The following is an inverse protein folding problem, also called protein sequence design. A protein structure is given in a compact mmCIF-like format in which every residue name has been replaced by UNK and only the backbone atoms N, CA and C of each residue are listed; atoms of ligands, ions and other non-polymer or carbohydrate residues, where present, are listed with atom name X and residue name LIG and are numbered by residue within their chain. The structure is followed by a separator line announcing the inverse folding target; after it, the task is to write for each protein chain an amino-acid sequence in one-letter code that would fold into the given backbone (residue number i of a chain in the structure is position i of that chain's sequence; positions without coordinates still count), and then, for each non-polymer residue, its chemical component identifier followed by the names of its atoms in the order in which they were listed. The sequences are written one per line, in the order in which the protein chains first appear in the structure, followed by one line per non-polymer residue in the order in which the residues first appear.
data_IF_469424379250
#
_entry.id   IF_469424379250
#
_cell.length_a   1.000
_cell.length_b   1.000
_cell.length_c   1.000
_cell.angle_alpha   90.00
_cell.angle_beta   90.00
_cell.angle_gamma   90.00
#
_symmetry.space_group_name_H-M   'P 1'
#
loop_
_entity.id
_entity.type
_entity.pdbx_description
1 polymer ?
#
# COMPACT_ATOMS: atom_id res chain seq x y z
N UNK A 1 15.97 4.37 -4.71
CA UNK A 1 14.58 4.14 -4.17
C UNK A 1 13.79 5.47 -3.84
N UNK A 2 12.49 5.63 -3.89
CA UNK A 2 11.47 6.52 -4.24
C UNK A 2 10.58 6.19 -3.17
N UNK A 3 10.25 6.52 -1.67
CA UNK A 3 9.49 5.98 -0.78
C UNK A 3 8.17 7.13 -0.83
N UNK A 4 7.00 7.20 -0.64
CA UNK A 4 5.69 7.75 -0.66
C UNK A 4 6.02 8.40 0.49
N UNK A 5 6.39 9.88 0.47
CA UNK A 5 5.53 10.27 2.02
C UNK A 5 4.63 10.67 2.27
N UNK A 6 3.93 9.82 2.61
CA UNK A 6 2.91 10.35 3.35
C UNK A 6 2.25 10.24 4.90
N UNK A 7 3.48 10.42 6.08
CA UNK A 7 3.17 11.07 7.32
C UNK A 7 3.41 12.42 7.05
N UNK A 8 2.57 12.86 8.10
CA UNK A 8 2.60 14.65 7.85
C UNK A 8 1.36 15.26 7.41
N UNK A 9 0.86 14.70 6.07
CA UNK A 9 -0.01 15.33 5.19
C UNK A 9 -0.94 15.35 6.25
N UNK A 10 -1.39 15.40 7.12
CA UNK A 10 -2.55 15.52 8.07
C UNK A 10 -2.25 17.28 8.41
N UNK A 11 -0.65 17.18 8.33
CA UNK A 11 -0.46 19.09 8.76
C UNK A 11 -0.81 19.91 7.69
N UNK A 12 -0.22 19.33 6.14
CA UNK A 12 -0.42 20.46 5.05
C UNK A 12 -1.68 20.38 5.03
N UNK A 13 -2.90 19.43 5.03
CA UNK A 13 -3.96 19.60 4.97
C UNK A 13 -4.81 20.58 6.32
N UNK A 14 -4.01 20.44 7.07
CA UNK A 14 -4.39 21.47 8.03
C UNK A 14 -4.39 23.11 7.63
N UNK A 15 -3.25 23.21 7.99
CA UNK A 15 -2.75 24.20 7.37
C UNK A 15 -3.40 24.75 6.10
N UNK A 16 -3.40 24.47 5.17
CA UNK A 16 -4.40 24.60 4.02
C UNK A 16 -5.77 25.36 4.19
N UNK A 17 -6.55 24.31 4.45
CA UNK A 17 -7.49 24.38 5.35
C UNK A 17 -7.95 25.66 6.30
N UNK A 18 -7.05 26.58 6.67
CA UNK A 18 -7.26 27.32 7.77
C UNK A 18 -6.80 28.42 6.93
N UNK A 19 -6.44 28.34 5.33
CA UNK A 19 -6.46 29.53 4.52
C UNK A 19 -7.61 29.60 3.98
N UNK A 20 -8.59 28.48 3.61
CA UNK A 20 -9.76 28.43 3.26
C UNK A 20 -10.94 28.39 3.59
N UNK A 21 -11.14 28.97 4.42
CA UNK A 21 -12.00 29.74 5.01
C UNK A 21 -12.87 28.51 6.16
N UNK A 22 -11.90 27.48 6.48
CA UNK A 22 -12.41 26.47 7.77
C UNK A 22 -11.12 27.11 9.37
N UNK A 23 -12.39 27.01 10.27
CA UNK A 23 -12.23 27.48 11.44
C UNK A 23 -11.04 26.03 11.81
N UNK A 24 -10.08 25.86 13.07
CA UNK A 24 -9.37 24.92 13.50
C UNK A 24 -9.73 23.42 13.96
N UNK A 25 -11.15 23.86 14.56
CA UNK A 25 -12.18 22.82 14.43
C UNK A 25 -12.73 21.40 13.21
N UNK A 26 -12.91 22.90 12.05
CA UNK A 26 -13.74 21.82 10.86
C UNK A 26 -12.21 21.41 10.31
N UNK A 27 -11.26 22.07 10.19
CA UNK A 27 -9.84 21.69 9.63
C UNK A 27 -9.74 20.04 10.27
N UNK A 28 -9.57 20.15 11.54
CA UNK A 28 -9.13 18.46 12.50
C UNK A 28 -10.18 17.63 12.23
N UNK A 29 -11.48 18.23 12.00
CA UNK A 29 -12.45 17.38 11.44
C UNK A 29 -12.77 16.72 10.64
N UNK A 30 -12.40 17.42 9.31
CA UNK A 30 -11.95 16.53 8.20
C UNK A 30 -10.75 15.39 7.78
N UNK A 31 -10.13 16.02 9.04
CA UNK A 31 -9.07 14.31 9.14
C UNK A 31 -9.43 13.25 9.70
N UNK A 32 -9.05 12.19 8.78
CA UNK A 32 -9.69 10.78 9.14
C UNK A 32 -8.87 10.53 10.46
N UNK A 33 -8.93 9.76 11.67
CA UNK A 33 -8.36 9.40 12.57
C UNK A 33 -7.38 7.95 12.03
N UNK A 34 -6.02 7.56 12.92
CA UNK A 34 -5.06 6.97 12.88
C UNK A 34 -5.10 6.00 11.98
N UNK A 35 -6.23 4.79 12.28
CA UNK A 35 -6.44 4.05 11.27
C UNK A 35 -7.14 4.06 10.15
N UNK A 36 -7.30 5.09 9.49
CA UNK A 36 -8.29 5.42 8.22
C UNK A 36 -7.48 5.85 7.63
N UNK A 37 -6.47 6.77 8.03
CA UNK A 37 -5.26 7.93 7.49
C UNK A 37 -5.11 7.46 6.07
N UNK A 38 -4.66 5.91 5.37
CA UNK A 38 -4.20 5.71 4.54
C UNK A 38 -5.26 5.46 3.25
N UNK A 39 -6.39 5.48 3.85
CA UNK A 39 -7.26 5.75 2.66
C UNK A 39 -8.28 6.94 2.48
N UNK A 40 -8.30 7.65 3.67
CA UNK A 40 -8.24 9.41 3.35
C UNK A 40 -6.99 10.00 2.13
N UNK A 41 -5.86 9.47 2.18
CA UNK A 41 -4.82 9.60 1.43
C UNK A 41 -4.85 9.27 -0.06
N UNK A 42 -5.86 8.44 -0.13
CA UNK A 42 -5.82 7.57 -1.28
C UNK A 42 -7.56 8.09 -1.56
N UNK A 43 -7.90 9.35 -0.80
CA UNK A 43 -9.13 10.05 -1.29
C UNK A 43 -10.24 9.03 -1.64
N UNK A 44 -10.24 8.46 -0.23
CA UNK A 44 -11.86 7.30 -0.29
C UNK A 44 -13.18 7.75 0.74
N UNK A 45 -12.15 8.20 1.09
CA UNK A 45 -13.17 8.76 2.57
C UNK A 45 -12.44 10.27 3.43
N UNK A 46 -13.35 10.66 4.13
CA UNK A 46 -12.86 11.93 4.95
C UNK A 46 -14.07 11.78 6.22
N UNK A 47 -13.34 12.25 7.24
CA UNK A 47 -14.30 12.79 8.57
C UNK A 47 -14.19 11.40 9.43
N UNK A 48 -13.30 10.41 9.86
CA UNK A 48 -14.07 9.11 10.09
C UNK A 48 -12.84 9.09 11.35
N UNK A 49 -13.40 8.97 12.56
CA UNK A 49 -12.73 8.52 13.79
C UNK A 49 -11.79 9.98 14.18
N UNK A 50 -12.41 10.67 14.06
CA UNK A 50 -11.71 12.35 14.38
C UNK A 50 -12.68 13.39 15.16
N UNK A 51 -12.67 14.24 15.76
CA UNK A 51 -11.47 15.42 14.67
C UNK A 51 -10.00 14.53 15.48
N UNK A 52 -9.14 14.90 15.14
CA UNK A 52 -7.53 14.68 15.13
C UNK A 52 -7.07 15.83 16.17
N UNK A 53 -6.68 15.71 17.27
CA UNK A 53 -6.07 16.27 18.26
C UNK A 53 -4.73 16.90 17.74
N UNK A 54 -4.88 18.35 17.93
CA UNK A 54 -3.75 19.20 17.22
C UNK A 54 -2.42 18.77 18.11
N UNK A 55 -2.53 17.73 18.73
CA UNK A 55 -0.99 17.81 19.33
C UNK A 55 -0.68 16.22 19.01
N UNK A 56 -1.65 15.33 17.91
CA UNK A 56 -1.02 14.85 17.16
C UNK A 56 -0.56 14.85 15.31
N UNK A 57 -0.87 16.53 15.06
CA UNK A 57 -0.67 17.29 13.96
C UNK A 57 0.86 17.39 14.42
N UNK A 58 0.85 17.94 15.20
CA UNK A 58 2.51 18.58 15.81
C UNK A 58 3.33 17.50 15.93
N UNK A 59 2.78 16.35 16.20
CA UNK A 59 3.91 15.20 16.77
C UNK A 59 4.40 14.46 15.05
N UNK A 60 3.53 14.96 14.57
CA UNK A 60 3.54 14.01 12.97
C UNK A 60 4.78 14.80 12.10
N UNK A 61 4.68 16.15 12.11
CA UNK A 61 5.12 16.96 11.29
C UNK A 61 6.80 16.59 11.47
N UNK A 62 6.88 16.57 13.43
CA UNK A 62 8.27 16.37 13.84
C UNK A 62 8.87 14.55 13.18
N UNK A 63 7.61 13.50 13.10
CA UNK A 63 7.85 12.54 13.01
C UNK A 63 8.37 12.12 11.44
N UNK A 64 7.79 13.07 10.54
CA UNK A 64 7.88 13.10 9.10
C UNK A 64 9.38 13.93 8.77
N UNK A 65 9.15 14.79 9.38
CA UNK A 65 10.85 15.54 9.38
C UNK A 65 12.38 13.91 9.77
N UNK A 66 12.03 13.66 10.62
CA UNK A 66 13.01 12.51 10.79
C UNK A 66 13.05 11.71 9.48
N UNK A 67 11.57 10.98 8.85
CA UNK A 67 11.63 10.21 7.80
C UNK A 67 12.57 10.67 7.09
N UNK A 68 11.98 11.68 6.52
CA UNK A 68 12.36 12.46 4.92
C UNK A 68 14.10 12.46 5.30
N UNK A 69 14.29 12.96 6.98
CA UNK A 69 16.09 13.25 6.38
C UNK A 69 16.77 12.07 6.40
N UNK A 70 15.92 11.05 6.98
CA UNK A 70 16.49 9.61 7.06
C UNK A 70 16.78 9.03 5.41
N UNK A 71 15.74 9.05 4.86
CA UNK A 71 15.77 8.57 3.50
C UNK A 71 16.37 9.22 2.26
N UNK A 72 16.42 10.34 3.18
CA UNK A 72 17.66 11.21 2.03
C UNK A 72 19.46 10.93 2.53
N UNK A 73 19.27 10.58 3.87
CA UNK A 73 20.72 10.18 3.81
C UNK A 73 21.50 8.51 3.34
N UNK A 74 20.12 8.26 3.39
CA UNK A 74 19.82 6.88 2.76
C UNK A 74 20.42 6.68 1.13
N UNK A 75 20.07 8.27 0.50
CA UNK A 75 19.96 8.24 -0.72
C UNK A 75 18.80 8.27 -1.85
N UNK A 76 17.93 8.45 -0.91
CA UNK A 76 16.44 7.85 -1.58
C UNK A 76 15.49 9.74 -1.65
N UNK A 77 14.94 9.65 -2.37
CA UNK A 77 14.07 10.16 -3.34
C UNK A 77 12.56 10.15 -2.61
N UNK A 78 12.20 11.21 -1.78
CA UNK A 78 10.67 11.01 -1.74
C UNK A 78 9.68 11.55 -2.30
N UNK A 79 8.95 10.52 -2.44
CA UNK A 79 7.20 10.56 -3.27
C UNK A 79 6.20 11.90 -2.57
N UNK A 80 6.05 13.27 -2.57
CA UNK A 80 5.63 13.97 -1.87
C UNK A 80 4.00 13.92 -2.77
N UNK A 81 3.01 14.44 -1.66
CA UNK A 81 1.30 14.18 -2.63
C UNK A 81 1.67 15.29 -3.60
N UNK A 82 0.68 15.28 -4.46
CA UNK A 82 0.13 16.32 -5.61
C UNK A 82 -1.01 16.58 -4.75
N UNK A 83 -1.60 17.72 -5.45
CA UNK A 83 -3.27 18.10 -5.50
C UNK A 83 -3.98 17.37 -6.67
N UNK A 84 -4.86 16.80 -6.43
CA UNK A 84 -5.73 16.27 -7.57
C UNK A 84 -7.64 16.59 -7.68
N UNK A 85 -7.54 17.32 -6.62
CA UNK A 85 -9.08 18.13 -6.43
C UNK A 85 -9.92 17.35 -5.36
N UNK A 86 -8.80 16.47 -4.58
CA UNK A 86 -10.01 15.95 -3.51
C UNK A 86 -10.01 17.18 -2.64
N UNK A 87 -11.13 17.29 -2.15
CA UNK A 87 -11.07 18.24 -0.98
C UNK A 87 -12.49 17.81 0.39
N UNK A 88 -12.53 18.43 1.33
CA UNK A 88 -13.53 18.64 2.36
C UNK A 88 -14.97 18.48 1.57
N UNK A 89 -16.21 17.34 1.52
CA UNK A 89 -17.24 18.00 1.38
C UNK A 89 -18.09 19.57 1.37
N UNK A 90 -17.08 19.82 2.71
CA UNK A 90 -17.83 21.59 3.36
C UNK A 90 -17.38 22.29 2.60
N UNK A 91 -16.07 22.28 2.18
CA UNK A 91 -15.95 23.48 1.11
C UNK A 91 -16.65 23.69 0.26
N UNK A 92 -17.67 23.22 -0.62
CA UNK A 92 -18.77 22.88 -1.34
C UNK A 92 -19.94 24.89 -0.59
N UNK A 93 -20.12 24.53 0.76
CA UNK A 93 -21.05 26.09 1.54
C UNK A 93 -19.46 26.93 1.63
N UNK A 94 -18.38 26.74 1.54
CA UNK A 94 -17.64 28.11 1.62
C UNK A 94 -17.02 28.21 0.51
N UNK A 95 -17.54 28.05 -0.54
CA UNK A 95 -17.47 28.45 -2.10
C UNK A 95 -18.61 27.67 -2.80
N UNK A 96 -19.58 28.37 -2.83
CA UNK A 96 -20.81 27.75 -3.58
C UNK A 96 -20.92 28.11 -5.15
N UNK A 97 -19.97 28.91 -5.54
CA UNK A 97 -19.75 29.10 -6.92
C UNK A 97 -18.70 28.30 -7.48
N UNK A 98 -18.15 27.32 -6.71
CA UNK A 98 -16.95 26.31 -7.28
C UNK A 98 -17.71 25.05 -7.75
N UNK A 99 -17.14 24.23 -8.91
CA UNK A 99 -17.32 23.34 -9.01
C UNK A 99 -17.19 21.65 -8.19
N UNK A 100 -17.43 22.12 -7.26
CA UNK A 100 -17.52 21.17 -5.96
C UNK A 100 -18.36 19.33 -6.12
N UNK A 101 -18.32 18.46 -6.55
CA UNK A 101 -18.96 17.30 -6.45
C UNK A 101 -18.62 16.38 -5.46
N UNK A 102 -20.13 16.01 -4.62
CA UNK A 102 -19.64 15.41 -3.49
C UNK A 102 -19.94 13.75 -4.47
N UNK A 103 -18.57 13.21 -3.60
CA UNK A 103 -18.60 11.57 -3.82
C UNK A 103 -19.33 10.92 -3.44
N UNK A 104 -19.80 9.86 -4.22
CA UNK A 104 -20.69 8.67 -3.37
C UNK A 104 -19.60 8.53 -2.18
N UNK A 105 -20.28 7.27 -1.10
CA UNK A 105 -19.65 6.66 -0.35
C UNK A 105 -18.82 5.71 -0.18
N UNK A 106 -18.03 5.38 -0.01
CA UNK A 106 -16.51 3.78 -0.12
C UNK A 106 -16.98 3.10 1.11
N UNK A 107 -17.45 1.84 0.52
CA UNK A 107 -17.22 0.71 1.88
C UNK A 107 -17.91 1.10 3.10
N UNK A 108 -19.02 1.66 2.99
CA UNK A 108 -19.51 2.78 4.20
C UNK A 108 -19.25 3.75 4.55
N UNK A 109 -18.41 4.18 4.08
CA UNK A 109 -17.63 5.55 4.42
C UNK A 109 -18.43 6.31 3.28
N UNK A 110 -18.47 7.89 4.24
CA UNK A 110 -18.71 9.46 3.54
C UNK A 110 -17.63 9.63 2.96
N UNK A 111 -17.99 9.93 1.47
CA UNK A 111 -17.18 10.10 0.30
C UNK A 111 -16.87 11.59 0.46
N UNK A 112 -15.58 12.13 0.43
CA UNK A 112 -15.48 13.26 0.15
C UNK A 112 -15.71 14.37 -1.38
N UNK A 113 -15.32 15.77 -1.23
CA UNK A 113 -15.66 16.38 -1.83
C UNK A 113 -14.74 16.50 -3.19
N UNK A 114 -14.58 16.62 -4.71
CA UNK A 114 -14.38 16.50 -5.84
C UNK A 114 -14.08 18.00 -6.55
N UNK A 115 -12.95 18.73 -6.10
CA UNK A 115 -13.06 20.18 -6.87
C UNK A 115 -12.45 19.87 -8.33
N UNK A 116 -13.63 20.29 -9.50
CA UNK A 116 -13.50 20.28 -10.35
C UNK A 116 -11.69 20.79 -11.07
N UNK A 117 -10.84 20.08 -11.74
CA UNK A 117 -9.22 20.39 -11.88
C UNK A 117 -9.65 21.63 -13.21
N UNK A 118 -10.74 22.05 -13.40
CA UNK A 118 -10.79 22.88 -14.34
C UNK A 118 -11.51 24.01 -13.92
N UNK A 119 -11.66 24.27 -13.00
CA UNK A 119 -12.31 25.32 -11.77
C UNK A 119 -11.04 26.35 -11.07
N UNK A 120 -11.11 27.37 -11.15
CA UNK A 120 -10.35 28.61 -10.84
C UNK A 120 -9.78 28.05 -9.53
N UNK A 121 -10.42 27.77 -8.66
CA UNK A 121 -10.12 27.82 -6.92
C UNK A 121 -9.02 26.51 -6.76
N UNK A 122 -9.38 25.29 -7.98
CA UNK A 122 -8.47 23.55 -8.09
C UNK A 122 -6.94 24.67 -7.84
N UNK A 123 -6.73 25.19 -8.89
CA UNK A 123 -4.90 26.13 -8.98
C UNK A 123 -4.50 26.64 -7.74
N UNK A 124 -5.99 27.94 -7.23
CA UNK A 124 -5.13 28.43 -5.77
C UNK A 124 -5.23 27.46 -4.47
N UNK A 125 -6.48 26.79 -4.13
CA UNK A 125 -5.87 25.90 -3.23
C UNK A 125 -5.23 24.68 -3.39
N UNK A 126 -4.75 24.51 -4.94
CA UNK A 126 -3.78 22.99 -5.04
C UNK A 126 -2.09 23.62 -4.89
N UNK A 127 -1.98 25.47 -4.98
CA UNK A 127 -0.76 26.14 -4.96
C UNK A 127 -0.53 25.84 -3.51
N UNK A 128 -1.93 26.47 -2.75
CA UNK A 128 -1.51 26.53 -0.84
C UNK A 128 -1.02 25.26 -0.24
N UNK A 129 -1.66 24.92 -0.57
CA UNK A 129 -1.38 22.61 -1.05
C UNK A 129 -0.06 22.18 -0.59
N UNK A 130 0.68 22.86 -1.51
CA UNK A 130 1.87 22.33 -2.54
C UNK A 130 2.64 23.17 -1.47
N UNK A 131 2.52 24.60 -1.57
CA UNK A 131 3.24 25.59 -0.42
C UNK A 131 3.30 25.24 0.83
N UNK A 132 2.32 24.72 1.49
CA UNK A 132 2.68 24.04 3.41
C UNK A 132 3.10 23.04 3.14
N UNK A 133 3.39 22.34 2.30
CA UNK A 133 3.92 20.67 2.21
C UNK A 133 5.52 21.48 1.89
N UNK A 134 5.66 22.16 0.95
CA UNK A 134 7.33 22.47 1.00
C UNK A 134 7.49 23.57 1.70
N UNK A 135 6.95 23.96 2.78
CA UNK A 135 7.26 25.33 4.06
C UNK A 135 7.53 23.81 5.17
N UNK A 136 6.69 22.99 4.88
CA UNK A 136 6.80 21.66 5.82
C UNK A 136 7.90 21.21 6.09
N UNK A 137 8.28 20.61 4.58
CA UNK A 137 9.13 19.30 4.77
C UNK A 137 10.16 19.40 3.65
N UNK A 138 9.79 20.46 2.74
CA UNK A 138 11.28 20.92 1.52
C UNK A 138 10.31 20.39 0.36
N UNK A 139 11.17 20.01 -0.93
CA UNK A 139 10.77 19.67 -2.08
C UNK A 139 11.61 18.98 -2.85
N UNK A 140 11.37 17.90 -3.70
CA UNK A 140 11.55 16.25 -3.86
C UNK A 140 11.67 15.78 -5.67
N UNK A 141 10.80 16.85 -5.83
CA UNK A 141 10.83 17.03 -7.62
C UNK A 141 10.00 16.04 -8.17
N UNK A 142 9.28 14.76 -7.16
CA UNK A 142 8.07 13.61 -7.67
C UNK A 142 7.09 14.22 -6.74
N UNK A 143 5.79 14.45 -7.70
CA UNK A 143 4.42 14.48 -6.68
C UNK A 143 3.61 13.69 -7.25
N UNK A 144 3.02 12.96 -6.50
CA UNK A 144 2.06 11.63 -6.58
C UNK A 144 0.47 12.41 -6.49
N UNK A 145 -0.43 12.25 -7.90
CA UNK A 145 -1.38 12.79 -8.06
C UNK A 145 -2.35 11.63 -9.06
N UNK A 146 -3.62 10.86 -8.23
CA UNK A 146 -4.31 10.28 -8.74
C UNK A 146 -5.73 11.07 -9.21
N UNK A 147 -6.34 11.53 -10.34
CA UNK A 147 -6.90 11.85 -10.55
C UNK A 147 -8.86 10.98 -10.37
N UNK A 148 -9.89 10.88 -9.78
CA UNK A 148 -10.69 10.24 -9.88
C UNK A 148 -10.24 8.78 -9.26
N UNK A 149 -9.79 8.79 -8.30
CA UNK A 149 -9.17 6.95 -8.09
C UNK A 149 -9.94 5.76 -7.74
N UNK A 150 -10.78 6.23 -6.73
CA UNK A 150 -11.95 5.04 -6.91
C UNK A 150 -12.83 5.48 -7.13
N UNK A 151 -13.43 6.75 -7.89
CA UNK A 151 -14.84 7.72 -8.72
C UNK A 151 -14.65 7.46 -9.90
N UNK A 152 -15.90 7.83 -10.24
CA UNK A 152 -15.82 8.45 -11.64
C UNK A 152 -15.86 9.94 -12.13
N UNK A 153 -15.14 10.08 -13.21
CA UNK A 153 -15.34 11.98 -13.77
C UNK A 153 -16.63 12.29 -13.45
N UNK A 154 -16.77 13.39 -13.29
CA UNK A 154 -18.17 13.81 -13.41
C UNK A 154 -18.62 14.05 -15.25
N UNK A 155 -17.67 13.99 -15.74
CA UNK A 155 -17.14 13.92 -17.68
C UNK A 155 -16.98 13.17 -17.74
N UNK A 156 -17.04 12.09 -18.73
CA UNK A 156 -15.85 10.49 -18.83
C UNK A 156 -16.15 11.28 -20.34
N UNK A 157 -15.58 12.71 -20.98
CA UNK A 157 -15.56 12.67 -22.74
C UNK A 157 -13.58 12.63 -22.68
N UNK A 158 -12.96 12.41 -23.68
CA UNK A 158 -11.62 12.91 -23.85
C UNK A 158 -11.21 14.30 -23.55
N UNK A 159 -12.17 14.81 -24.15
CA UNK A 159 -11.82 16.65 -24.16
C UNK A 159 -11.47 16.71 -22.32
N UNK A 160 -12.52 16.61 -21.95
CA UNK A 160 -12.95 16.84 -20.38
C UNK A 160 -11.53 16.02 -19.47
N UNK A 161 -11.51 14.81 -20.06
CA UNK A 161 -10.41 13.94 -19.31
C UNK A 161 -9.00 14.84 -19.76
N UNK A 162 -8.49 15.30 -20.84
CA UNK A 162 -7.52 15.48 -21.32
C UNK A 162 -7.44 17.20 -20.55
N UNK A 163 -8.25 18.30 -20.41
CA UNK A 163 -7.95 19.12 -19.39
C UNK A 163 -7.93 18.97 -17.91
N UNK A 164 -8.32 17.54 -17.10
CA UNK A 164 -8.08 17.62 -16.28
C UNK A 164 -6.54 17.04 -16.28
N UNK A 165 -5.71 16.41 -17.27
CA UNK A 165 -4.64 16.32 -16.99
C UNK A 165 -4.09 17.20 -16.63
N UNK A 166 -4.13 18.33 -18.36
CA UNK A 166 -3.28 19.36 -18.35
C UNK A 166 -3.47 20.42 -17.37
N UNK A 167 -4.40 20.39 -16.04
CA UNK A 167 -4.77 21.13 -14.97
C UNK A 167 -3.44 20.81 -14.37
N UNK A 168 -3.98 19.31 -13.86
CA UNK A 168 -2.49 18.78 -12.72
C UNK A 168 -1.52 19.01 -13.09
N UNK A 169 -1.24 18.44 -14.34
CA UNK A 169 0.19 18.83 -14.58
C UNK A 169 0.98 20.23 -14.95
N UNK A 170 -0.35 21.55 -15.26
CA UNK A 170 -0.13 22.95 -15.13
C UNK A 170 0.30 23.00 -14.07
N UNK A 171 -0.35 22.74 -12.22
CA UNK A 171 -0.61 23.17 -11.03
C UNK A 171 0.76 22.55 -10.58
N UNK A 172 1.56 21.66 -10.78
CA UNK A 172 3.12 21.01 -10.81
C UNK A 172 4.11 21.67 -11.52
N UNK A 173 3.97 22.11 -12.53
CA UNK A 173 4.90 22.61 -13.01
C UNK A 173 5.02 24.24 -12.73
N UNK A 174 3.90 24.75 -12.52
CA UNK A 174 3.84 26.29 -12.01
C UNK A 174 4.92 26.13 -10.50
N UNK A 175 4.22 25.17 -10.16
CA UNK A 175 5.50 24.91 -8.33
C UNK A 175 6.81 24.48 -8.83
N UNK A 176 6.64 23.46 -9.20
CA UNK A 176 8.04 23.42 -9.49
C UNK A 176 8.55 22.73 -10.78
N UNK A 177 9.10 23.44 -11.90
CA UNK A 177 9.31 22.93 -13.40
C UNK A 177 9.81 22.02 -13.53
N UNK A 178 11.35 21.49 -12.71
CA UNK A 178 12.05 20.52 -13.15
C UNK A 178 10.62 19.02 -12.15
N UNK A 179 9.76 19.29 -11.62
CA UNK A 179 9.26 18.29 -10.54
C UNK A 179 8.65 17.24 -12.32
N UNK A 180 8.47 15.72 -11.74
CA UNK A 180 7.60 14.99 -12.71
C UNK A 180 6.38 14.19 -11.74
N UNK A 181 5.00 13.77 -12.36
CA UNK A 181 4.36 13.34 -11.64
C UNK A 181 4.11 11.75 -11.53
N UNK A 182 4.13 11.45 -10.47
CA UNK A 182 3.85 9.97 -10.59
C UNK A 182 2.36 9.76 -10.41
N UNK A 183 1.60 8.59 -11.50
CA UNK A 183 0.48 8.27 -11.38
C UNK A 183 -0.07 6.96 -11.59
N UNK A 184 -0.61 6.31 -10.17
CA UNK A 184 -1.08 4.75 -10.58
C UNK A 184 -1.48 4.68 -11.14
N UNK A 185 -1.17 3.26 -11.80
CA UNK A 185 -2.03 2.75 -12.77
C UNK A 185 -3.53 1.95 -12.49
N UNK A 186 -3.92 1.95 -11.25
CA UNK A 186 -5.72 1.72 -10.72
C UNK A 186 -6.71 2.03 -11.61
N UNK A 187 -6.58 3.61 -11.63
CA UNK A 187 -7.75 4.27 -12.32
C UNK A 187 -6.98 4.98 -13.61
N UNK A 188 -6.19 4.59 -14.24
CA UNK A 188 -5.18 5.23 -15.19
C UNK A 188 -6.77 5.37 -16.18
N UNK A 189 -6.43 6.96 -16.69
CA UNK A 189 -7.42 6.76 -18.40
C UNK A 189 -6.14 7.63 -19.51
N UNK A 190 -6.14 6.81 -20.33
CA UNK A 190 -5.07 7.42 -21.77
C UNK A 190 -5.36 8.76 -21.85
N UNK A 191 -6.64 9.27 -21.96
CA UNK A 191 -6.76 10.75 -22.23
C UNK A 191 -6.06 12.08 -21.35
N UNK A 192 -5.78 11.62 -20.04
CA UNK A 192 -5.39 12.15 -19.02
C UNK A 192 -3.65 11.82 -18.86
N UNK A 193 -3.40 10.92 -19.41
CA UNK A 193 -2.06 10.73 -19.60
C UNK A 193 -1.50 11.12 -20.68
N UNK A 194 -2.33 10.99 -22.13
CA UNK A 194 -1.77 11.74 -22.77
C UNK A 194 -1.51 13.34 -23.15
N UNK A 195 -2.15 13.48 -21.73
CA UNK A 195 -2.35 14.91 -21.76
C UNK A 195 -0.80 15.78 -21.21
N UNK A 196 0.15 14.69 -20.74
CA UNK A 196 1.36 15.16 -19.72
C UNK A 196 2.34 14.48 -20.93
N UNK A 197 3.41 15.41 -21.27
CA UNK A 197 4.43 14.87 -21.69
C UNK A 197 5.21 13.97 -21.10
N UNK A 198 5.67 12.57 -22.09
CA UNK A 198 5.72 11.34 -21.70
C UNK A 198 7.45 11.70 -20.36
N UNK A 199 8.24 12.16 -21.00
CA UNK A 199 9.34 12.70 -19.68
C UNK A 199 8.45 13.08 -18.49
N UNK A 200 7.80 13.48 -17.83
CA UNK A 200 7.58 14.10 -16.97
C UNK A 200 5.99 13.81 -16.43
N UNK A 201 6.42 12.14 -16.66
CA UNK A 201 4.96 11.05 -15.78
C UNK A 201 5.45 9.91 -15.79
N UNK A 202 5.46 9.81 -14.25
CA UNK A 202 5.81 7.76 -14.34
C UNK A 202 4.28 7.23 -13.65
N UNK A 203 4.78 6.34 -14.46
CA UNK A 203 3.15 5.05 -14.18
C UNK A 203 3.12 4.35 -13.23
N UNK A 204 2.88 4.06 -12.52
CA UNK A 204 3.25 3.04 -11.15
C UNK A 204 2.02 1.70 -11.11
N UNK A 205 1.90 0.59 -12.11
CA UNK A 205 1.82 -0.44 -12.10
C UNK A 205 1.50 -1.25 -10.94
N UNK A 206 0.63 -1.12 -9.91
CA UNK A 206 0.63 -1.48 -8.42
C UNK A 206 1.10 -3.31 -8.09
N UNK A 207 0.50 -3.97 -9.45
CA UNK A 207 0.97 -5.35 -9.63
C UNK A 207 1.13 -5.89 -10.80
N UNK A 208 1.85 -5.13 -11.58
CA UNK A 208 2.51 -5.37 -12.87
C UNK A 208 1.59 -6.30 -14.25
N UNK A 209 0.18 -5.84 -13.68
CA UNK A 209 -1.03 -6.46 -14.46
C UNK A 209 -1.47 -5.87 -15.43
N UNK A 210 -1.63 -4.26 -15.60
CA UNK A 210 -2.17 -3.20 -16.07
C UNK A 210 -1.42 -3.09 -17.31
N UNK A 211 -0.31 -2.92 -17.20
CA UNK A 211 0.80 -2.60 -18.48
C UNK A 211 0.42 -3.22 -19.84
N UNK A 212 0.00 -4.81 -19.63
CA UNK A 212 -0.36 -5.57 -20.84
C UNK A 212 -1.86 -5.14 -21.81
N UNK A 213 -2.54 -4.89 -20.66
CA UNK A 213 -4.17 -4.07 -21.01
C UNK A 213 -3.86 -2.69 -21.63
N UNK A 214 -2.77 -1.88 -21.49
CA UNK A 214 -3.11 -0.44 -21.95
C UNK A 214 -1.32 -0.15 -23.07
N UNK A 215 -1.38 -1.39 -23.85
CA UNK A 215 -0.53 -0.90 -24.54
C UNK A 215 1.08 -0.44 -24.08
N UNK A 216 1.43 -1.28 -23.10
CA UNK A 216 2.62 -0.49 -22.70
C UNK A 216 2.85 1.05 -21.81
N UNK A 217 1.50 0.77 -21.43
CA UNK A 217 1.02 2.13 -21.01
C UNK A 217 1.61 3.66 -22.15
N UNK A 218 1.24 3.46 -23.44
CA UNK A 218 1.87 3.97 -24.63
C UNK A 218 2.87 4.99 -24.72
N UNK A 219 4.19 3.55 -24.08
CA UNK A 219 5.53 4.24 -24.00
C UNK A 219 5.97 5.19 -22.88
N UNK A 220 5.12 5.58 -21.86
CA UNK A 220 5.26 6.31 -20.63
C UNK A 220 6.28 5.21 -19.73
N UNK A 221 7.14 6.00 -19.49
CA UNK A 221 8.01 5.61 -18.09
C UNK A 221 7.05 4.60 -16.85
N UNK A 222 7.39 3.74 -16.65
CA UNK A 222 6.21 2.48 -15.88
C UNK A 222 7.28 2.88 -14.78
N UNK A 223 6.84 1.72 -13.44
CA UNK A 223 7.25 1.00 -12.55
C UNK A 223 6.77 0.09 -12.14
N UNK A 224 7.17 -1.52 -12.97
CA UNK A 224 6.76 -2.91 -12.73
C UNK A 224 6.70 -2.95 -11.23
N UNK A 225 5.05 -3.16 -10.41
CA UNK A 225 4.95 -3.28 -9.35
C UNK A 225 4.79 -4.80 -8.41
N UNK A 226 4.76 -5.01 -7.10
CA UNK A 226 4.21 -5.96 -6.42
C UNK A 226 3.50 -5.45 -5.01
N UNK A 227 1.90 -5.77 -5.43
CA UNK A 227 1.08 -5.48 -4.50
C UNK A 227 0.81 -6.70 -3.65
N UNK A 228 1.72 -7.01 -2.65
CA UNK A 228 1.76 -8.22 -1.76
C UNK A 228 0.86 -8.26 -0.60
N UNK A 229 0.62 -6.73 -0.05
CA UNK A 229 -0.01 -7.05 0.81
C UNK A 229 -1.58 -6.25 1.35
N UNK A 230 -2.43 -6.64 1.96
CA UNK A 230 -3.80 -5.83 1.79
C UNK A 230 -4.13 -5.81 3.25
N UNK A 231 -5.17 -5.12 3.59
CA UNK A 231 -6.06 -5.28 4.57
C UNK A 231 -6.39 -6.64 4.93
N UNK A 232 -6.22 -7.02 6.51
CA UNK A 232 -6.68 -8.37 7.13
C UNK A 232 -5.96 -8.93 7.05
N UNK A 233 -4.94 -9.36 5.53
CA UNK A 233 -3.71 -10.14 5.91
C UNK A 233 -2.94 -9.99 6.59
N UNK A 234 -3.28 -11.12 7.46
CA UNK A 234 -1.64 -11.17 8.63
C UNK A 234 -1.08 -12.60 8.99
N UNK A 235 -1.23 -13.28 8.17
CA UNK A 235 -0.86 -14.80 7.56
C UNK A 235 0.46 -14.09 6.60
N UNK A 236 1.38 -15.33 7.35
CA UNK A 236 2.34 -15.48 6.19
C UNK A 236 1.67 -15.76 4.38
N UNK A 237 2.42 -15.51 3.58
CA UNK A 237 1.99 -15.27 2.47
C UNK A 237 2.65 -14.94 1.12
N UNK A 238 2.80 -15.19 -0.37
CA UNK A 238 3.33 -14.55 -1.24
C UNK A 238 3.77 -15.46 -1.92
N UNK A 239 3.72 -15.30 -3.53
CA UNK A 239 4.56 -16.63 -4.33
C UNK A 239 5.83 -16.40 -4.50
N UNK A 240 6.29 -17.26 -3.39
CA UNK A 240 8.26 -17.07 -3.52
C UNK A 240 8.32 -17.45 -5.41
N UNK A 241 8.18 -18.53 -5.83
CA UNK A 241 8.32 -19.08 -7.15
C UNK A 241 7.74 -18.34 -8.57
N UNK A 242 6.89 -17.68 -8.14
CA UNK A 242 6.45 -16.48 -8.68
C UNK A 242 7.41 -15.52 -9.17
N UNK A 243 8.15 -15.10 -8.02
CA UNK A 243 8.83 -13.36 -7.11
C UNK A 243 9.89 -14.00 -8.05
N UNK A 244 10.53 -15.33 -7.68
CA UNK A 244 11.49 -15.89 -7.96
C UNK A 244 12.20 -16.12 -9.66
N UNK A 245 11.09 -15.91 -10.76
CA UNK A 245 11.13 -15.82 -12.11
C UNK A 245 11.45 -14.81 -12.49
N UNK A 246 11.64 -13.95 -11.76
CA UNK A 246 12.25 -12.22 -12.68
C UNK A 246 11.03 -11.61 -13.28
N UNK A 247 9.67 -11.51 -12.79
CA UNK A 247 8.61 -10.97 -13.23
C UNK A 247 9.38 -9.66 -14.22
N UNK A 248 9.89 -8.84 -13.01
CA UNK A 248 10.76 -7.37 -13.31
C UNK A 248 11.45 -7.44 -15.02
N UNK A 249 12.13 -8.27 -14.82
CA UNK A 249 13.62 -8.61 -16.23
C UNK A 249 12.64 -8.96 -17.23
N UNK A 250 11.40 -9.57 -17.07
CA UNK A 250 10.44 -10.35 -18.19
C UNK A 250 9.38 -9.03 -18.57
N UNK A 251 9.27 -8.33 -17.96
CA UNK A 251 8.29 -6.96 -18.18
C UNK A 251 9.56 -6.38 -18.81
N UNK A 252 10.65 -5.95 -18.19
CA UNK A 252 11.08 -4.97 -19.29
C UNK A 252 11.99 -5.57 -20.62
N UNK A 253 11.63 -6.62 -20.80
CA UNK A 253 12.25 -6.96 -21.71
C UNK A 253 11.06 -7.12 -22.80
N UNK A 254 9.44 -7.11 -22.08
CA UNK A 254 8.19 -6.67 -23.31
C UNK A 254 8.29 -5.69 -23.71
N UNK A 255 8.52 -4.57 -22.30
CA UNK A 255 8.28 -2.76 -22.15
C UNK A 255 9.43 -2.30 -21.96
N UNK A 256 10.10 -1.74 -23.25
CA UNK A 256 11.20 -1.10 -22.75
C UNK A 256 11.07 0.45 -21.84
N UNK A 257 9.88 0.91 -22.16
CA UNK A 257 9.43 2.24 -21.12
C UNK A 257 9.44 1.27 -19.54
N UNK A 258 9.51 0.53 -19.14
CA UNK A 258 9.41 -0.01 -17.82
C UNK A 258 10.99 0.24 -17.17
N UNK A 259 10.96 1.40 -15.81
CA UNK A 259 11.91 1.68 -15.29
C UNK A 259 12.47 1.54 -13.94
N UNK A 260 11.38 0.33 -12.89
CA UNK A 260 11.97 0.41 -12.43
C UNK A 260 11.26 -0.81 -11.72
N UNK A 261 11.24 -1.50 -10.30
CA UNK A 261 10.42 -2.34 -9.73
C UNK A 261 9.86 -1.67 -8.00
N UNK A 262 8.69 -1.74 -8.11
CA UNK A 262 8.09 -1.01 -6.84
C UNK A 262 7.45 -2.47 -5.81
N UNK A 263 7.62 -1.95 -4.48
CA UNK A 263 6.38 -3.01 -3.80
C UNK A 263 5.32 -1.91 -3.46
N UNK A 264 4.17 -1.98 -3.04
CA UNK A 264 2.92 -1.50 -3.08
C UNK A 264 2.05 -2.11 -1.98
N UNK A 265 2.77 -2.47 -0.62
CA UNK A 265 1.90 -2.69 0.68
C UNK A 265 0.67 -1.45 0.80
N UNK A 266 -0.65 -2.60 1.24
CA UNK A 266 -1.49 -1.14 1.80
C UNK A 266 -1.95 -2.10 3.25
N UNK A 267 -0.93 -2.92 3.73
CA UNK A 267 -1.26 -3.24 5.28
C UNK A 267 0.06 -3.18 5.69
N UNK A 268 0.45 -3.40 7.00
CA UNK A 268 1.81 -3.13 7.82
C UNK A 268 2.76 -4.55 8.41
N UNK A 269 1.35 -5.57 8.18
CA UNK A 269 1.77 -6.89 8.38
C UNK A 269 2.54 -7.10 7.03
N UNK A 270 4.43 -7.75 7.29
CA UNK A 270 5.23 -7.80 6.08
C UNK A 270 5.59 -9.01 6.07
N UNK A 271 6.13 -10.08 4.92
CA UNK A 271 6.79 -10.87 4.93
C UNK A 271 8.64 -10.79 4.99
N UNK A 272 9.34 -10.88 5.82
CA UNK A 272 10.39 -10.10 5.49
C UNK A 272 10.92 -11.18 4.42
N UNK A 273 11.23 -12.42 4.22
CA UNK A 273 11.70 -13.28 2.88
C UNK A 273 11.21 -12.84 1.62
N UNK A 274 10.05 -12.38 1.40
CA UNK A 274 9.02 -11.61 0.31
C UNK A 274 9.94 -10.49 0.33
N UNK A 275 9.89 -9.42 1.03
CA UNK A 275 10.39 -8.04 0.54
C UNK A 275 12.13 -8.32 0.26
N UNK A 276 12.33 -8.99 1.28
CA UNK A 276 14.20 -8.88 0.55
C UNK A 276 14.42 -9.72 -1.04
N UNK A 277 13.75 -10.49 -0.77
CA UNK A 277 14.01 -11.04 -2.14
C UNK A 277 13.32 -10.33 -3.43
N UNK A 278 12.01 -9.30 -3.27
CA UNK A 278 11.89 -8.48 -3.75
C UNK A 278 12.56 -7.55 -4.51
N UNK A 279 13.76 -6.83 -3.94
CA UNK A 279 14.13 -5.59 -3.85
C UNK A 279 15.51 -6.30 -4.31
N UNK A 280 16.36 -7.49 -4.41
CA UNK A 280 16.84 -8.28 -4.91
C UNK A 280 17.06 -8.62 -6.43
N UNK A 281 15.31 -8.99 -6.81
CA UNK A 281 15.40 -9.54 -8.29
C UNK A 281 15.55 -8.28 -9.24
N UNK A 282 15.77 -7.03 -8.98
CA UNK A 282 16.07 -6.01 -10.45
C UNK A 282 17.68 -6.40 -10.58
N UNK A 283 18.14 -6.58 -9.33
CA UNK A 283 19.77 -6.63 -9.86
C UNK A 283 19.93 -8.15 -10.57
N UNK A 284 19.31 -9.23 -10.75
CA UNK A 284 19.58 -10.42 -11.14
C UNK A 284 18.94 -10.65 -12.74
N UNK A 285 19.73 -10.68 -13.59
CA UNK A 285 19.50 -10.63 -15.58
C UNK A 285 18.14 -11.74 -15.75
N UNK A 286 17.91 -12.75 -14.70
CA UNK A 286 17.28 -13.77 -15.18
C UNK A 286 16.35 -14.40 -13.82
N UNK A 287 15.88 -15.50 -14.06
CA UNK A 287 15.50 -16.22 -12.52
C UNK A 287 16.32 -16.82 -11.62
N UNK A 288 16.17 -17.14 -10.40
CA UNK A 288 16.84 -17.15 -9.39
C UNK A 288 16.33 -18.45 -8.65
N UNK A 289 17.51 -19.54 -8.60
CA UNK A 289 17.22 -20.64 -8.20
C UNK A 289 16.76 -20.40 -6.42
N UNK A 290 15.56 -20.40 -6.28
CA UNK A 290 14.81 -20.19 -5.06
C UNK A 290 15.36 -20.86 -3.78
N UNK A 291 15.23 -22.44 -3.87
CA UNK A 291 15.36 -23.09 -2.89
C UNK A 291 16.36 -22.99 -2.54
N UNK A 292 17.73 -22.61 -3.37
CA UNK A 292 19.19 -22.01 -2.69
C UNK A 292 19.45 -21.23 -2.09
N UNK A 293 18.68 -19.79 -2.80
CA UNK A 293 18.68 -18.49 -1.92
C UNK A 293 17.81 -18.47 -0.91
N UNK A 294 16.73 -19.57 -0.42
CA UNK A 294 16.03 -19.63 1.08
C UNK A 294 17.22 -20.34 2.10
N UNK A 295 18.17 -21.38 1.59
CA UNK A 295 19.12 -21.52 2.53
C UNK A 295 20.37 -20.74 2.34
N UNK A 296 20.33 -19.73 1.62
CA UNK A 296 21.36 -18.73 1.66
C UNK A 296 20.94 -17.23 2.74
N UNK A 297 19.43 -16.92 2.57
CA UNK A 297 18.94 -16.35 3.13
C UNK A 297 18.69 -16.55 4.51
N UNK A 298 18.60 -17.73 4.90
CA UNK A 298 18.44 -18.57 6.00
C UNK A 298 19.75 -18.22 7.23
N UNK A 299 20.85 -18.70 5.89
CA UNK A 299 22.37 -18.04 6.61
C UNK A 299 22.84 -16.75 6.93
N UNK A 300 22.30 -15.70 5.75
CA UNK A 300 22.35 -14.59 5.95
C UNK A 300 21.63 -13.85 7.31
N UNK A 301 20.08 -14.16 7.27
CA UNK A 301 19.25 -13.39 8.21
C UNK A 301 19.82 -13.96 9.58
N UNK A 302 19.67 -14.46 9.66
CA UNK A 302 20.23 -15.47 11.23
C UNK A 302 21.73 -15.94 11.57
N UNK A 303 23.06 -14.84 11.06
CA UNK A 303 24.01 -15.01 11.24
C UNK A 303 25.19 -15.90 11.57
N UNK A 304 24.30 -17.16 10.78
CA UNK A 304 25.08 -18.61 11.32
C UNK A 304 24.39 -19.97 10.50
N UNK A 305 25.03 -20.49 9.36
CA UNK A 305 24.77 -21.91 9.16
C UNK A 305 23.69 -22.56 9.94
N UNK A 306 22.93 -22.57 9.64
CA UNK A 306 21.85 -24.19 10.45
C UNK A 306 21.13 -24.94 9.14
N UNK A 307 21.48 -26.23 8.73
CA UNK A 307 20.85 -26.80 7.93
C UNK A 307 19.53 -27.24 8.47
N UNK A 308 18.57 -26.91 9.81
CA UNK A 308 17.62 -27.23 9.97
C UNK A 308 16.81 -25.85 9.84
N UNK A 309 17.58 -24.58 9.98
CA UNK A 309 16.91 -24.07 9.45
C UNK A 309 16.58 -23.21 8.60
N UNK A 310 17.79 -23.92 7.11
CA UNK A 310 17.23 -23.59 5.64
C UNK A 310 16.09 -24.95 5.43
N UNK A 311 15.84 -25.84 5.87
CA UNK A 311 14.90 -26.62 5.72
C UNK A 311 13.77 -26.20 5.77
N UNK A 312 13.76 -25.42 7.37
CA UNK A 312 12.50 -24.56 7.93
C UNK A 312 12.13 -24.30 6.63
N UNK A 313 12.84 -23.02 6.01
CA UNK A 313 12.09 -22.27 5.01
C UNK A 313 11.52 -22.93 3.38
N UNK A 314 12.23 -24.28 3.23
CA UNK A 314 12.12 -24.94 2.11
C UNK A 314 10.33 -25.79 2.32
N UNK A 315 10.50 -25.83 4.34
CA UNK A 315 8.86 -26.00 4.59
C UNK A 315 8.00 -25.24 4.21
N UNK A 316 7.95 -23.93 4.46
CA UNK A 316 7.63 -22.40 4.11
C UNK A 316 7.21 -21.89 2.83
N UNK A 317 8.54 -22.20 2.02
CA UNK A 317 8.01 -22.49 0.61
C UNK A 317 6.80 -23.01 0.25
N UNK A 318 6.94 -24.21 0.20
CA UNK A 318 5.78 -25.22 0.06
C UNK A 318 4.49 -25.57 0.47
N UNK A 319 5.01 -24.39 2.14
CA UNK A 319 3.73 -23.78 2.99
C UNK A 319 2.96 -22.54 2.40
N UNK A 320 2.84 -21.88 3.83
CA UNK A 320 2.36 -20.29 3.28
C UNK A 320 2.50 -18.99 2.31
N UNK A 321 3.92 -20.06 1.81
CA UNK A 321 4.85 -18.77 0.41
C UNK A 321 4.52 -19.54 -1.08
N UNK A 322 3.10 -20.00 -0.98
CA UNK A 322 2.65 -20.84 -2.48
C UNK A 322 1.67 -19.76 -2.89
N UNK A 323 1.13 -20.12 -4.53
CA UNK A 323 -0.15 -19.25 -4.71
C UNK A 323 -1.06 -19.58 -3.79
N UNK A 324 -1.84 -18.59 -3.75
CA UNK A 324 -3.66 -19.05 -3.05
C UNK A 324 -3.16 -17.42 -1.78
N UNK A 325 -4.46 -16.70 -1.39
CA UNK A 325 -4.49 -15.74 -0.15
C UNK A 325 -5.23 -16.59 0.95
N UNK A 326 -4.54 -16.44 2.48
CA UNK A 326 -5.43 -16.98 3.32
C UNK A 326 -5.64 -15.85 4.10
N UNK A 327 -6.98 -15.66 4.59
CA UNK A 327 -6.72 -14.70 5.76
C UNK A 327 -6.74 -15.87 6.96
N UNK A 328 -6.55 -14.81 8.50
CA UNK A 328 -6.35 -15.25 9.10
C UNK A 328 -7.67 -14.62 9.87
N UNK A 329 -7.76 -15.98 10.41
CA UNK A 329 -9.44 -16.09 11.55
C UNK A 329 -9.41 -15.26 12.71
N UNK A 330 -8.38 -15.15 13.22
CA UNK A 330 -7.82 -13.92 14.18
C UNK A 330 -7.80 -12.75 13.69
N UNK A 331 -8.18 -12.18 13.19
CA UNK A 331 -8.41 -11.19 12.03
C UNK A 331 -9.74 -10.77 12.02
N UNK A 332 -10.32 -12.07 11.60
CA UNK A 332 -12.31 -11.75 11.54
C UNK A 332 -12.94 -11.62 12.53
N UNK A 333 -13.89 -10.63 11.70
CA UNK A 333 -14.93 -10.50 12.73
C UNK A 333 -15.86 -11.76 13.15
N UNK A 334 -15.83 -11.85 14.55
CA UNK A 334 -16.65 -12.99 15.19
C UNK A 334 -17.81 -13.39 14.52
N UNK A 335 -18.08 -14.65 13.87
CA UNK A 335 -19.06 -15.25 13.43
C UNK A 335 -19.16 -16.44 14.09
N UNK A 336 -20.31 -17.46 13.57
CA UNK A 336 -20.38 -18.74 13.65
C UNK A 336 -19.48 -18.58 12.27
N UNK A 337 -20.53 -18.44 10.93
CA UNK A 337 -20.07 -18.53 9.41
C UNK A 337 -19.04 -17.61 8.89
N UNK A 338 -18.14 -17.26 9.70
CA UNK A 338 -17.09 -16.14 8.92
C UNK A 338 -16.26 -16.99 7.34
N UNK A 339 -16.78 -16.40 6.80
CA UNK A 339 -15.79 -17.09 5.23
C UNK A 339 -14.59 -15.59 4.84
N UNK A 340 -14.39 -14.95 5.17
CA UNK A 340 -13.28 -13.86 5.34
C UNK A 340 -12.91 -13.07 6.17
N UNK A 341 -11.44 -12.55 6.45
CA UNK A 341 -11.28 -11.60 7.03
C UNK A 341 -10.92 -10.38 6.66
N UNK A 342 -11.28 -10.06 5.50
CA UNK A 342 -10.97 -8.66 4.84
C UNK A 342 -11.70 -8.94 3.63
N UNK A 343 -11.61 -8.07 2.60
CA UNK A 343 -11.86 -8.03 0.92
C UNK A 343 -11.41 -8.79 0.56
N UNK A 344 -9.87 -9.43 -0.04
CA UNK A 344 -9.79 -10.23 -0.71
C UNK A 344 -8.86 -11.07 0.53
N UNK A 345 -9.46 -11.70 1.60
CA UNK A 345 -8.72 -12.63 2.41
C UNK A 345 -9.86 -13.54 2.93
N UNK A 346 -9.75 -14.51 2.10
CA UNK A 346 -10.77 -15.34 2.22
C UNK A 346 -9.61 -16.82 3.10
N UNK A 347 -10.67 -17.56 4.23
CA UNK A 347 -10.67 -18.18 5.54
C UNK A 347 -9.97 -19.42 4.62
N UNK A 348 -9.45 -19.93 3.68
CA UNK A 348 -8.47 -20.90 2.66
C UNK A 348 -7.36 -21.04 3.41
N UNK A 349 -7.05 -22.52 4.13
CA UNK A 349 -5.04 -22.43 4.07
C UNK A 349 -5.08 -23.59 2.64
N UNK A 350 -4.42 -22.79 1.47
CA UNK A 350 -4.12 -23.47 0.56
C UNK A 350 -2.88 -24.87 0.82
N UNK A 351 -2.59 -24.65 1.72
CA UNK A 351 -1.41 -25.79 2.09
C UNK A 351 -1.56 -26.77 2.96
N UNK A 352 -0.84 -27.43 3.43
CA UNK A 352 -0.87 -28.47 4.31
C UNK A 352 -0.27 -27.82 5.36
N UNK A 353 -0.99 -27.26 6.93
CA UNK A 353 -0.38 -27.14 7.98
C UNK A 353 0.25 -27.57 8.68
N UNK A 354 0.41 -29.02 8.68
CA UNK A 354 1.64 -29.86 9.12
C UNK A 354 3.20 -29.12 8.41
N UNK A 355 3.26 -28.91 7.49
CA UNK A 355 4.17 -27.78 6.57
C UNK A 355 5.44 -26.78 7.62
N UNK A 356 3.85 -26.12 8.44
CA UNK A 356 4.36 -24.75 9.24
C UNK A 356 4.41 -25.38 10.38
N UNK A 357 4.13 -26.64 10.81
CA UNK A 357 4.60 -27.51 12.14
C UNK A 357 5.92 -27.84 12.14
N UNK A 358 6.41 -28.61 10.78
CA UNK A 358 7.70 -28.82 10.65
C UNK A 358 8.61 -28.18 10.24
N UNK A 359 8.36 -26.59 10.02
CA UNK A 359 9.21 -25.27 10.03
C UNK A 359 9.13 -25.37 11.27
N UNK A 360 8.43 -25.29 12.45
CA UNK A 360 8.41 -24.71 14.11
C UNK A 360 9.78 -25.48 14.18
N UNK A 361 9.14 -26.96 14.05
CA UNK A 361 10.32 -27.79 14.80
C UNK A 361 11.87 -27.82 14.30
N UNK A 362 11.66 -27.63 13.10
CA UNK A 362 13.04 -27.19 12.20
C UNK A 362 14.29 -26.13 12.89
N UNK A 363 13.59 -24.76 13.13
CA UNK A 363 13.66 -23.86 13.57
C UNK A 363 14.14 -23.95 15.35
N UNK A 364 13.15 -24.81 16.19
CA UNK A 364 14.01 -24.78 17.46
C UNK A 364 14.64 -25.77 17.47
N UNK A 365 15.51 -26.88 16.63
CA UNK A 365 16.44 -27.71 16.55
C UNK A 365 17.47 -26.62 16.54
N UNK A 366 18.17 -25.91 16.28
CA UNK A 366 19.41 -24.91 16.64
C UNK A 366 18.95 -23.75 17.48
N UNK A 367 18.26 -23.58 18.02
CA UNK A 367 17.51 -22.73 19.15
C UNK A 367 18.71 -22.43 19.95
N UNK A 368 19.73 -23.32 20.83
CA UNK A 368 20.90 -22.96 21.44
C UNK A 368 22.10 -21.82 20.67
N UNK A 369 21.72 -22.29 19.41
CA UNK A 369 23.02 -21.50 18.51
C UNK A 369 22.55 -20.23 18.19
N UNK A 370 21.14 -19.89 17.89
CA UNK A 370 20.53 -19.15 17.39
C UNK A 370 19.67 -18.15 17.66
N UNK A 371 19.74 -18.44 19.28
CA UNK A 371 18.94 -17.62 20.13
C UNK A 371 18.87 -15.92 20.41
N UNK A 372 20.66 -15.62 20.03
CA UNK A 372 20.73 -14.11 20.43
C UNK A 372 20.52 -13.63 19.41
N UNK A 373 20.21 -13.95 17.54
CA UNK A 373 19.70 -13.48 16.63
C UNK A 373 18.59 -13.38 16.73
N UNK A 374 18.27 -11.56 16.66
CA UNK A 374 17.03 -10.93 16.60
C UNK A 374 15.84 -11.19 15.73
N UNK A 375 16.51 -11.63 14.27
CA UNK A 375 15.86 -12.17 13.00
C UNK A 375 14.94 -13.74 13.27
N UNK A 376 16.32 -14.16 13.61
CA UNK A 376 16.01 -16.12 14.26
C UNK A 376 14.36 -15.65 15.26
N UNK A 377 14.57 -14.70 16.29
CA UNK A 377 13.71 -14.74 17.30
C UNK A 377 12.16 -14.28 16.61
N UNK A 378 12.20 -13.09 16.01
CA UNK A 378 11.19 -13.05 15.54
C UNK A 378 10.60 -14.38 14.38
N UNK A 379 10.74 -14.45 13.51
CA UNK A 379 10.48 -15.50 12.75
C UNK A 379 10.27 -16.93 13.18
N UNK A 380 10.68 -17.42 14.58
CA UNK A 380 10.30 -18.27 15.20
C UNK A 380 8.78 -18.02 15.78
N UNK A 381 8.61 -16.66 16.74
CA UNK A 381 7.09 -15.88 16.87
C UNK A 381 6.34 -16.07 15.64
N UNK A 382 6.59 -15.84 14.57
CA UNK A 382 6.01 -15.47 13.40
C UNK A 382 5.53 -17.03 13.37
N UNK A 383 6.46 -18.28 12.56
CA UNK A 383 5.78 -19.24 12.31
C UNK A 383 4.86 -19.94 13.41
N UNK A 384 5.30 -19.53 14.42
CA UNK A 384 4.58 -20.12 15.93
C UNK A 384 2.77 -19.52 15.70
N UNK A 385 2.76 -17.95 15.67
CA UNK A 385 1.51 -17.33 15.45
C UNK A 385 1.20 -17.84 14.32
N UNK A 386 1.28 -18.11 12.78
CA UNK A 386 0.86 -18.56 11.58
C UNK A 386 0.33 -20.21 11.84
N UNK A 387 0.72 -21.34 13.08
CA UNK A 387 0.83 -22.33 13.08
C UNK A 387 -0.58 -22.16 14.12
N UNK A 388 -0.48 -21.19 15.28
CA UNK A 388 -1.13 -21.29 15.88
C UNK A 388 -2.79 -20.73 15.31
N UNK A 389 -2.46 -20.16 14.21
CA UNK A 389 -3.47 -19.51 13.24
C UNK A 389 -4.12 -20.30 12.96
N UNK A 390 -3.75 -21.36 12.02
CA UNK A 390 -4.20 -22.39 11.39
C UNK A 390 -4.89 -23.16 12.31
N UNK A 391 -4.14 -23.71 13.49
CA UNK A 391 -5.13 -24.50 14.52
C UNK A 391 -6.17 -23.96 14.69
N UNK A 392 -6.78 -22.55 14.73
CA UNK A 392 -7.70 -21.47 15.86
C UNK A 392 -8.28 -22.01 14.47
N UNK A 393 -8.28 -21.92 13.02
CA UNK A 393 -9.59 -21.74 12.09
C UNK A 393 -10.15 -22.98 12.12
N UNK A 394 -9.35 -24.29 11.85
CA UNK A 394 -10.38 -25.78 12.41
C UNK A 394 -10.75 -25.76 13.12
N UNK A 395 -10.45 -25.52 14.70
CA UNK A 395 -10.88 -25.54 15.63
C UNK A 395 -12.39 -24.37 15.74
N UNK A 396 -12.37 -22.78 15.20
CA UNK A 396 -13.28 -22.56 15.07
C UNK A 396 -14.58 -23.14 13.68
N UNK A 397 -14.15 -23.75 13.04
CA UNK A 397 -14.70 -24.80 12.01
C UNK A 397 -15.80 -26.10 12.94
N UNK A 398 -14.83 -26.06 13.73
CA UNK A 398 -15.57 -27.92 14.61
C UNK A 398 -16.37 -27.32 15.15
N UNK A 399 -16.04 -25.83 16.39
CA UNK A 399 -16.78 -25.16 17.07
C UNK A 399 -18.22 -24.93 16.30
N UNK A 400 -18.22 -24.04 14.72
CA UNK A 400 -19.15 -23.67 14.43
C UNK A 400 -20.38 -24.85 13.82
N UNK A 401 -19.99 -26.09 13.57
CA UNK A 401 -20.22 -27.24 13.21
C UNK A 401 -21.22 -27.53 14.29
N UNK A 402 -20.36 -28.21 15.58
CA UNK A 402 -20.83 -28.37 16.89
C UNK A 402 -21.93 -27.34 17.13
N UNK A 403 -22.06 -26.35 17.13
CA UNK A 403 -22.95 -25.11 17.45
C UNK A 403 -24.41 -25.37 16.55
N UNK A 404 -24.05 -25.63 15.20
CA UNK A 404 -25.52 -25.70 14.55
C UNK A 404 -25.73 -27.00 14.71
N UNK A 405 -24.89 -28.14 14.88
CA UNK A 405 -25.72 -29.48 14.76
C UNK A 405 -26.63 -29.77 16.25
N UNK A 406 -26.17 -28.28 17.19
CA UNK A 406 -26.68 -28.58 18.73
C UNK A 406 -25.46 -30.11 19.22
N UNK A 407 -24.67 -30.18 18.93
CA UNK A 407 -23.87 -31.15 19.47
C UNK A 407 -23.10 -30.17 20.72
N UNK A 408 -23.70 -30.69 22.19
CA UNK A 408 -23.22 -30.35 23.12
C UNK A 408 -21.99 -30.81 23.70
N UNK A 409 -21.42 -31.49 23.18
CA UNK A 409 -20.33 -32.66 23.54
C UNK A 409 -18.66 -31.60 22.81
N UNK A 410 -19.19 -32.27 21.67
CA UNK A 410 -18.32 -31.66 20.72
C UNK A 410 -17.73 -29.56 20.69
N UNK A 411 -18.91 -29.23 21.14
CA UNK A 411 -18.64 -28.11 21.65
C UNK A 411 -18.27 -27.51 22.43
N UNK A 412 -18.06 -28.31 23.83
CA UNK A 412 -17.23 -28.28 24.80
C UNK A 412 -15.73 -28.62 25.05
N UNK A 413 -15.45 -29.31 23.95
CA UNK A 413 -14.01 -30.07 23.37
C UNK A 413 -13.46 -28.47 22.97
#
# INVERSE_FOLDING_TARGET
NMPLATVGLEAVWYNTLLKHRFTDEEARRFLAGPGHAAWQWMQNLQSYGGPLPKSWIDKHIILAKKIIDRERELGMTPIQQGFSGYVPRELKDKYPEAKIRLQPGWCGFKGAGQLDPTDALFAALGRDFLEEEKKLYGTYGIYAADPFHESAPPVNTPEYLSAVGHAIYKLIKDFDPKAKWAMQAWSLREPIVKAVPQNDLIILDLNGEKIKGRKGFWGYPAVEGNLHNFGGRINMHGDLRLLASNQYMTALKQYPNVCGSGLFMEAIEQNPVYYDLAFEMPLHKGEVAIEEWLKQYANRRYGAVSPSAQQAMICLLEGPYRPGTNGSIIAARPALNVKKSGPNAGLGIPYSPLLVIQAEGLLLKDADKLKNSEPYRFDVIDVQRQMMTNMGQVIHKRAAEAFLNRDKEAFAL
#
